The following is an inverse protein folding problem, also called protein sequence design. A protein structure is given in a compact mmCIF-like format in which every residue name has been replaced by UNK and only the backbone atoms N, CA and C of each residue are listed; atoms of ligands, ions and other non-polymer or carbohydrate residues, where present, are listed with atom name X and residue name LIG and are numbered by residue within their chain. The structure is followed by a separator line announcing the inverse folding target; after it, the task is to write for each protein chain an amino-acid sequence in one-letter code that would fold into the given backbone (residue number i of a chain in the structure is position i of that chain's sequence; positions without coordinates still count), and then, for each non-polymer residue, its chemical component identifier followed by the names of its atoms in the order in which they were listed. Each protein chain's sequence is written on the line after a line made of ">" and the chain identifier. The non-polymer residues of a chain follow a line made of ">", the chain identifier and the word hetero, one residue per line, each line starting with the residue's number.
data_IF_802269990195
#
_entry.id   IF_802269990195
#
_cell.length_a   1.000
_cell.length_b   1.000
_cell.length_c   1.000
_cell.angle_alpha   90.00
_cell.angle_beta   90.00
_cell.angle_gamma   90.00
#
_symmetry.space_group_name_H-M   'P 1'
#
loop_
_entity.id
_entity.type
_entity.pdbx_description
1 polymer ?
#
# COMPACT_ATOMS: atom_id res chain seq x y z
N UNK A 1 -20.33 -1.90 -14.66
CA UNK A 1 -18.96 -3.14 -15.15
C UNK A 1 -18.46 -3.47 -14.09
N UNK A 2 -17.91 -4.75 -14.42
CA UNK A 2 -16.99 -5.47 -13.80
C UNK A 2 -15.49 -4.73 -13.50
N UNK A 3 -14.78 -4.65 -13.09
CA UNK A 3 -13.58 -4.02 -12.38
C UNK A 3 -12.83 -4.92 -12.61
N UNK A 4 -12.97 -6.58 -12.50
CA UNK A 4 -12.21 -7.72 -12.17
C UNK A 4 -12.92 -8.71 -12.87
N UNK A 5 -11.96 -9.25 -14.00
CA UNK A 5 -11.87 -10.30 -14.60
C UNK A 5 -11.41 -11.69 -14.11
N UNK A 6 -12.02 -12.94 -13.81
CA UNK A 6 -11.61 -13.99 -13.35
C UNK A 6 -10.34 -14.26 -14.81
N UNK A 7 -9.48 -14.66 -14.19
CA UNK A 7 -7.87 -15.53 -14.81
C UNK A 7 -8.42 -17.39 -14.81
N UNK A 8 -8.67 -17.49 -15.51
CA UNK A 8 -8.92 -19.08 -16.10
C UNK A 8 -7.82 -20.09 -14.86
N UNK A 9 -7.93 -21.11 -14.56
CA UNK A 9 -6.76 -21.63 -13.95
C UNK A 9 -5.43 -22.32 -14.71
N UNK A 10 -6.18 -23.07 -15.30
CA UNK A 10 -5.15 -22.85 -16.94
C UNK A 10 -4.08 -21.84 -17.61
N UNK A 11 -4.39 -20.72 -17.50
CA UNK A 11 -3.88 -19.16 -17.77
C UNK A 11 -2.71 -19.04 -16.79
N UNK A 12 -3.43 -19.51 -15.57
CA UNK A 12 -2.60 -18.89 -14.79
C UNK A 12 -0.72 -19.08 -14.15
N UNK A 13 -0.17 -18.60 -14.80
CA UNK A 13 1.58 -18.61 -15.11
C UNK A 13 2.51 -19.26 -13.66
N UNK A 14 3.09 -20.11 -13.98
CA UNK A 14 3.97 -20.70 -12.78
C UNK A 14 4.85 -19.27 -11.90
N UNK A 15 4.77 -18.44 -12.25
CA UNK A 15 5.16 -17.34 -11.47
C UNK A 15 4.18 -16.43 -10.52
N UNK A 16 2.78 -16.49 -11.13
CA UNK A 16 1.38 -15.99 -10.45
C UNK A 16 1.49 -16.72 -9.46
N UNK A 17 1.58 -18.15 -9.49
CA UNK A 17 1.13 -19.70 -8.40
C UNK A 17 2.35 -19.47 -7.47
N UNK A 18 3.38 -19.21 -7.91
CA UNK A 18 4.74 -19.22 -6.65
C UNK A 18 4.19 -17.77 -5.62
N UNK A 19 3.65 -16.62 -5.96
CA UNK A 19 3.54 -15.75 -5.69
C UNK A 19 1.99 -16.11 -4.35
N UNK A 20 0.96 -16.85 -5.46
CA UNK A 20 -0.03 -16.86 -4.43
C UNK A 20 0.42 -18.08 -3.50
N UNK A 21 -0.23 -17.71 -1.96
CA UNK A 21 0.38 -18.64 -0.84
C UNK A 21 -0.53 -19.61 -1.03
N UNK A 22 -1.90 -19.70 -1.49
CA UNK A 22 -2.77 -20.19 -1.27
C UNK A 22 -3.14 -20.68 -3.05
N UNK A 23 -4.48 -21.83 -3.20
CA UNK A 23 -5.42 -21.80 -4.60
C UNK A 23 -6.30 -21.27 -4.32
N UNK A 24 -6.27 -20.07 -4.63
CA UNK A 24 -7.08 -18.92 -4.35
C UNK A 24 -7.71 -18.10 -5.92
N UNK A 25 -8.94 -17.93 -5.95
CA UNK A 25 -9.58 -17.31 -7.32
C UNK A 25 -8.54 -16.19 -7.85
N UNK A 26 -7.93 -16.33 -9.25
CA UNK A 26 -7.12 -14.74 -9.24
C UNK A 26 -8.35 -14.34 -10.05
N UNK A 27 -7.72 -12.77 -10.28
CA UNK A 27 -9.05 -12.23 -10.56
C UNK A 27 -7.76 -11.00 -11.53
N UNK A 28 -8.14 -10.39 -12.98
CA UNK A 28 -7.38 -9.58 -13.05
C UNK A 28 -7.28 -8.38 -13.14
N UNK A 29 -7.37 -7.12 -12.58
CA UNK A 29 -7.99 -5.36 -12.67
C UNK A 29 -8.09 -5.16 -13.34
N UNK A 30 -8.74 -4.80 -14.40
CA UNK A 30 -8.99 -3.72 -15.17
C UNK A 30 -9.00 -2.47 -15.04
N UNK A 31 -7.98 -1.79 -15.22
CA UNK A 31 -6.95 -0.46 -14.17
C UNK A 31 -7.68 0.53 -14.90
N UNK A 32 -8.07 0.76 -16.19
CA UNK A 32 -8.25 1.40 -16.77
C UNK A 32 -10.03 2.24 -16.29
N UNK A 33 -10.85 1.61 -15.26
CA UNK A 33 -11.93 1.10 -14.80
C UNK A 33 -12.16 1.65 -13.65
N UNK A 34 -11.14 1.81 -13.08
CA UNK A 34 -10.71 2.01 -11.76
C UNK A 34 -10.11 2.55 -11.15
N UNK A 35 -11.04 3.92 -10.74
CA UNK A 35 -10.50 5.24 -10.06
C UNK A 35 -11.24 5.53 -8.54
N UNK A 36 -11.73 4.68 -8.39
CA UNK A 36 -12.51 4.47 -6.92
C UNK A 36 -12.04 3.13 -6.33
N UNK A 37 -12.06 3.29 -4.76
CA UNK A 37 -11.85 1.61 -4.29
C UNK A 37 -13.73 1.49 -4.17
N UNK A 38 -14.54 2.14 -4.52
CA UNK A 38 -15.89 1.44 -3.95
C UNK A 38 -16.42 0.73 -5.14
N UNK A 39 -16.04 1.00 -6.32
CA UNK A 39 -15.92 0.23 -7.84
C UNK A 39 -15.98 -1.12 -7.99
N UNK A 40 -14.96 -1.42 -7.12
CA UNK A 40 -15.02 -3.09 -6.62
C UNK A 40 -16.24 -3.52 -5.70
N UNK A 41 -16.84 -4.42 -5.84
CA UNK A 41 -17.33 -5.69 -5.22
C UNK A 41 -16.97 -6.18 -3.93
N UNK A 42 -15.94 -5.79 -3.07
CA UNK A 42 -15.21 -6.54 -2.11
C UNK A 42 -15.85 -7.20 -1.24
N UNK A 43 -17.07 -7.18 -1.40
CA UNK A 43 -18.14 -8.17 -0.04
C UNK A 43 -18.56 -9.16 -1.33
N UNK A 44 -18.75 -8.77 -2.58
CA UNK A 44 -19.33 -10.25 -3.62
C UNK A 44 -18.10 -11.71 -3.42
N UNK A 45 -16.64 -11.12 -3.01
CA UNK A 45 -15.55 -11.98 -3.17
C UNK A 45 -15.68 -12.51 -1.42
N UNK A 46 -15.56 -13.86 -1.69
CA UNK A 46 -14.23 -14.12 -0.61
C UNK A 46 -13.18 -13.94 -0.28
N UNK A 47 -12.11 -15.12 -0.16
CA UNK A 47 -10.68 -15.21 -0.05
C UNK A 47 -10.42 -14.76 -1.56
N UNK A 48 -9.65 -14.29 -1.93
CA UNK A 48 -9.60 -14.06 -3.27
C UNK A 48 -8.54 -13.29 -3.31
N UNK A 49 -7.51 -13.42 -4.73
CA UNK A 49 -6.73 -12.60 -5.35
C UNK A 49 -7.01 -11.91 -6.81
N UNK A 50 -6.01 -10.54 -6.71
CA UNK A 50 -6.03 -9.80 -8.04
C UNK A 50 -4.38 -9.61 -8.66
N UNK A 51 -4.16 -9.89 -9.42
CA UNK A 51 -2.97 -9.58 -10.19
C UNK A 51 -3.16 -8.13 -11.07
N UNK A 52 -2.23 -7.64 -10.82
CA UNK A 52 -2.22 -6.24 -11.66
C UNK A 52 -0.94 -6.58 -12.72
N UNK A 53 -0.83 -5.76 -13.69
CA UNK A 53 -0.03 -5.88 -14.70
C UNK A 53 1.54 -5.32 -14.63
N UNK A 54 1.99 -4.90 -13.45
CA UNK A 54 3.11 -4.86 -12.85
C UNK A 54 3.83 -6.35 -12.27
N UNK A 55 2.88 -7.09 -12.30
CA UNK A 55 3.25 -8.63 -11.67
C UNK A 55 3.12 -8.60 -10.26
N UNK A 56 2.68 -7.91 -9.72
CA UNK A 56 1.97 -8.01 -8.29
C UNK A 56 0.42 -8.38 -7.75
N UNK A 57 0.44 -9.07 -7.10
CA UNK A 57 -1.01 -9.88 -6.62
C UNK A 57 -1.38 -9.16 -5.26
N UNK A 58 -2.61 -8.78 -5.35
CA UNK A 58 -3.14 -8.54 -4.01
C UNK A 58 -3.80 -9.80 -3.56
N UNK A 59 -3.66 -9.73 -2.26
CA UNK A 59 -4.66 -10.87 -1.75
C UNK A 59 -5.52 -10.56 -0.53
N UNK A 60 -7.13 -10.41 -0.84
CA UNK A 60 -7.99 -10.17 0.13
C UNK A 60 -8.11 -10.90 0.85
N UNK A 61 -8.55 -10.78 2.41
CA UNK A 61 -9.01 -11.82 3.38
C UNK A 61 -9.59 -11.40 4.16
N UNK A 62 -10.38 -11.90 4.60
CA UNK A 62 -10.97 -11.57 6.21
C UNK A 62 -10.77 -12.47 7.03
N UNK A 63 -9.28 -12.88 6.63
CA UNK A 63 -8.46 -13.90 7.88
C UNK A 63 -7.26 -12.81 7.56
N UNK A 64 -6.82 -12.20 9.19
CA UNK A 64 -5.40 -11.88 8.88
C UNK A 64 -5.04 -12.90 8.80
N UNK A 65 -3.61 -12.18 7.91
CA UNK A 65 -2.38 -13.55 7.88
C UNK A 65 -1.49 -12.77 7.97
N UNK A 66 -0.59 -12.87 9.01
CA UNK A 66 1.00 -12.88 9.39
C UNK A 66 2.04 -13.06 8.23
N UNK A 67 1.95 -11.84 7.92
CA UNK A 67 3.37 -11.80 6.48
C UNK A 67 4.14 -10.33 6.80
N UNK A 68 5.27 -10.71 7.80
CA UNK A 68 6.23 -9.34 7.85
C UNK A 68 6.81 -9.17 6.51
N UNK A 69 6.52 -10.14 5.08
CA UNK A 69 7.56 -9.54 4.22
C UNK A 69 7.41 -7.93 3.01
N UNK A 70 5.95 -8.65 3.14
CA UNK A 70 4.72 -8.17 2.26
C UNK A 70 4.01 -6.70 3.44
N UNK A 71 4.14 -5.65 2.32
CA UNK A 71 3.10 -4.60 2.70
C UNK A 71 1.53 -4.56 3.09
N UNK A 72 0.90 -4.61 4.13
CA UNK A 72 -0.15 -5.27 4.37
C UNK A 72 -1.36 -3.89 4.40
N UNK A 73 -2.36 -3.67 4.51
CA UNK A 73 -3.38 -2.97 4.20
C UNK A 73 -4.62 -3.35 4.58
N UNK A 74 -5.75 -2.53 5.47
CA UNK A 74 -7.26 -3.06 6.06
C UNK A 74 -7.93 -1.96 5.25
N UNK A 75 -8.60 -2.14 4.38
CA UNK A 75 -9.71 -1.85 4.38
C UNK A 75 -11.12 -2.26 5.02
N UNK A 76 -11.63 -1.24 6.04
CA UNK A 76 -12.66 -1.02 7.02
C UNK A 76 -13.48 -1.72 7.00
N UNK A 77 -14.15 -1.27 5.22
CA UNK A 77 -16.00 -1.93 5.56
C UNK A 77 -16.12 -2.30 4.04
N UNK A 78 -15.77 -3.04 3.17
CA UNK A 78 -15.66 -4.82 4.53
C UNK A 78 -14.00 -4.37 5.16
N UNK A 79 -14.32 -4.91 6.46
CA UNK A 79 -12.58 -5.39 7.43
C UNK A 79 -12.12 -6.68 6.49
N UNK A 80 -11.46 -6.36 5.64
CA UNK A 80 -10.27 -7.20 4.73
C UNK A 80 -9.33 -6.53 4.51
N UNK A 81 -7.88 -7.63 5.04
CA UNK A 81 -6.83 -7.38 5.06
C UNK A 81 -6.24 -7.65 3.86
N UNK A 82 -5.06 -6.66 3.07
CA UNK A 82 -5.00 -7.05 1.67
C UNK A 82 -3.56 -6.66 1.99
N UNK A 83 -3.05 -7.74 1.30
CA UNK A 83 -1.25 -8.20 0.91
C UNK A 83 -1.08 -8.28 -0.16
N UNK A 84 -0.35 -7.36 -0.57
CA UNK A 84 0.50 -6.86 -1.66
C UNK A 84 1.97 -7.89 -1.94
N UNK A 85 1.95 -8.65 -2.37
CA UNK A 85 3.02 -9.69 -2.94
C UNK A 85 3.49 -9.44 -4.56
N UNK A 86 5.07 -9.42 -4.57
CA UNK A 86 5.87 -9.20 -5.48
C UNK A 86 7.07 -9.67 -5.21
N UNK A 87 7.81 -9.49 -6.76
CA UNK A 87 9.60 -9.84 -6.55
C UNK A 87 10.29 -8.74 -6.68
N UNK A 88 9.95 -7.88 -6.65
CA UNK A 88 10.44 -6.42 -6.60
C UNK A 88 9.27 -5.49 -5.31
N UNK A 89 10.58 -4.57 -4.53
CA UNK A 89 9.89 -3.93 -4.18
C UNK A 89 9.63 -2.50 -4.92
N UNK A 90 9.92 -2.74 -6.04
CA UNK A 90 9.72 -0.99 -6.80
C UNK A 90 7.89 -1.38 -7.10
N UNK A 91 7.71 -2.75 -7.69
CA UNK A 91 6.66 -2.83 -8.51
C UNK A 91 5.56 -3.10 -6.79
N UNK A 92 5.65 -3.45 -5.76
CA UNK A 92 4.67 -3.44 -5.02
C UNK A 92 4.64 -2.09 -4.17
N UNK A 93 5.60 -1.24 -4.33
CA UNK A 93 5.32 0.36 -4.18
C UNK A 93 4.83 0.89 -5.15
N UNK A 94 4.78 0.60 -6.63
CA UNK A 94 3.86 1.19 -7.80
C UNK A 94 2.56 0.79 -7.10
N UNK A 95 2.33 -0.61 -6.78
CA UNK A 95 0.79 -1.08 -6.08
C UNK A 95 0.46 -0.32 -5.50
N UNK A 96 1.09 -0.48 -4.45
CA UNK A 96 1.13 0.59 -2.72
C UNK A 96 0.37 1.94 -3.34
N UNK A 97 1.25 2.69 -3.94
CA UNK A 97 0.81 4.05 -4.74
C UNK A 97 -0.59 4.38 -5.33
N UNK A 98 -0.84 3.12 -6.23
CA UNK A 98 -1.75 2.83 -6.98
C UNK A 98 -3.18 3.32 -6.04
N UNK A 99 -2.96 1.62 -4.63
CA UNK A 99 -4.11 1.77 -3.96
C UNK A 99 -4.39 3.10 -3.47
N UNK A 100 -3.48 3.51 -2.98
CA UNK A 100 -3.35 4.96 -2.02
C UNK A 100 -4.02 6.24 -3.18
N UNK A 101 -3.79 5.81 -4.05
CA UNK A 101 -3.96 7.12 -5.44
C UNK A 101 -5.64 6.98 -6.21
N UNK A 102 -6.26 5.80 -5.43
CA UNK A 102 -7.67 5.67 -5.42
C UNK A 102 -8.19 6.77 -4.78
N UNK A 103 -8.94 7.58 -5.77
CA UNK A 103 -10.24 8.02 -4.48
C UNK A 103 -11.03 6.93 -3.64
N UNK A 104 -11.18 7.84 -2.53
CA UNK A 104 -12.06 7.20 -1.55
C UNK A 104 -13.61 7.25 -1.52
N UNK A 105 -14.67 6.33 -0.82
CA UNK A 105 -15.85 6.67 -0.77
C UNK A 105 -15.71 6.54 0.62
N UNK A 106 -16.99 7.28 0.94
CA UNK A 106 -17.51 7.15 2.40
C UNK A 106 -17.61 5.89 3.02
N UNK A 107 -17.99 4.92 2.64
CA UNK A 107 -18.32 3.78 2.34
C UNK A 107 -17.24 2.74 2.54
N UNK A 108 -16.03 3.34 2.30
CA UNK A 108 -14.89 2.50 2.09
C UNK A 108 -13.14 3.56 2.67
N UNK A 109 -12.61 3.06 3.77
CA UNK A 109 -11.87 3.63 3.91
C UNK A 109 -10.52 2.45 4.05
N UNK A 110 -8.90 2.50 3.41
CA UNK A 110 -7.91 1.83 2.91
C UNK A 110 -6.99 2.43 4.40
N UNK A 111 -6.41 1.88 5.35
CA UNK A 111 -5.79 1.97 6.05
C UNK A 111 -4.49 1.34 6.11
N UNK A 112 -3.62 1.61 5.87
CA UNK A 112 -1.90 0.86 6.17
C UNK A 112 -2.23 0.32 7.21
N UNK A 113 -1.69 -0.75 7.19
CA UNK A 113 -1.78 -1.92 8.71
C UNK A 113 -0.50 -1.89 9.23
N UNK A 114 0.63 -1.12 9.81
CA UNK A 114 1.18 -1.58 10.44
C UNK A 114 1.15 -1.57 12.10
N UNK A 115 1.03 -3.18 11.84
CA UNK A 115 0.48 -3.88 13.35
C UNK A 115 1.99 -4.35 13.84
N UNK A 116 2.37 -3.60 14.89
CA UNK A 116 3.16 -4.30 16.34
C UNK A 116 2.85 -5.61 16.63
N UNK A 117 2.91 -6.95 16.21
CA UNK A 117 2.49 -7.69 16.72
C UNK A 117 3.95 -8.57 17.28
N UNK A 118 3.12 -8.39 18.97
CA UNK A 118 3.86 -9.62 19.82
C UNK A 118 5.12 -8.94 19.79
N UNK A 119 6.50 -7.91 19.73
CA UNK A 119 7.04 -7.29 19.63
C UNK A 119 8.05 -8.47 18.69
N UNK A 120 7.81 -8.04 17.11
CA UNK A 120 8.37 -8.18 15.75
C UNK A 120 8.02 -7.06 15.18
N UNK A 121 8.76 -6.73 14.85
CA UNK A 121 8.32 -5.32 14.01
C UNK A 121 8.36 -5.26 12.52
N UNK A 122 7.11 -5.33 12.10
CA UNK A 122 6.41 -5.69 11.01
C UNK A 122 6.63 -4.59 10.18
N UNK A 123 7.61 -3.75 9.68
CA UNK A 123 7.43 -2.54 9.10
C UNK A 123 8.50 -2.75 7.90
N UNK A 124 7.47 -2.84 6.62
CA UNK A 124 7.87 -2.47 5.17
C UNK A 124 8.37 -1.08 5.35
N UNK A 125 10.09 -1.43 4.50
CA UNK A 125 11.14 -0.39 4.35
C UNK A 125 10.17 0.91 3.36
N UNK A 126 9.77 1.88 3.75
CA UNK A 126 9.28 2.94 2.32
C UNK A 126 10.18 3.49 1.63
N UNK A 127 11.84 3.68 2.44
CA UNK A 127 12.35 4.86 1.76
C UNK A 127 12.92 4.41 0.37
N UNK A 128 12.01 2.94 -0.29
CA UNK A 128 12.13 3.10 -1.64
C UNK A 128 10.78 3.83 -3.00
N UNK A 129 10.43 4.21 -1.70
CA UNK A 129 9.18 5.01 -2.51
C UNK A 129 9.75 6.35 -3.32
N UNK A 130 9.69 6.46 -4.68
CA UNK A 130 10.48 7.66 -5.50
C UNK A 130 9.40 8.45 -5.36
N UNK A 131 10.04 10.20 -5.15
CA UNK A 131 9.83 11.29 -5.21
C UNK A 131 8.12 11.41 -5.95
N UNK A 132 8.12 10.84 -7.56
CA UNK A 132 6.95 10.84 -7.89
C UNK A 132 5.89 9.99 -7.53
N UNK A 133 6.04 8.70 -6.38
CA UNK A 133 5.55 7.85 -6.05
C UNK A 133 4.37 8.64 -5.21
N UNK A 134 5.20 9.30 -4.22
CA UNK A 134 4.72 10.19 -2.75
C UNK A 134 4.21 11.03 -3.71
N UNK A 135 4.18 12.27 -4.78
CA UNK A 135 3.82 13.12 -5.17
C UNK A 135 2.10 12.65 -5.83
N UNK A 136 1.98 11.09 -6.22
CA UNK A 136 0.65 10.99 -6.41
C UNK A 136 -0.32 10.41 -5.73
N UNK A 137 0.18 9.99 -4.65
CA UNK A 137 -0.70 9.88 -3.25
C UNK A 137 -1.35 10.91 -3.52
N UNK A 138 -3.05 11.31 -2.73
CA UNK A 138 -3.93 11.78 -3.36
C UNK A 138 -3.99 12.80 -1.71
N UNK A 139 -4.24 13.80 -2.15
CA UNK A 139 -4.33 15.25 -0.77
C UNK A 139 -5.27 14.83 0.17
N UNK A 140 -5.93 13.71 0.19
CA UNK A 140 -7.27 13.85 1.01
C UNK A 140 -7.39 12.36 2.04
N UNK A 141 -8.06 13.06 3.30
CA UNK A 141 -8.28 12.03 4.25
C UNK A 141 -7.73 10.92 4.66
N UNK A 142 -6.54 10.02 3.94
CA UNK A 142 -5.94 8.96 4.40
C UNK A 142 -5.08 9.42 5.58
N UNK A 143 -5.26 9.11 6.79
CA UNK A 143 -3.72 8.83 7.57
C UNK A 143 -2.94 7.75 6.77
N UNK A 144 -1.71 8.42 6.74
CA UNK A 144 -0.91 7.23 6.07
C UNK A 144 0.27 7.03 6.95
N UNK A 145 0.37 5.96 7.83
CA UNK A 145 1.42 5.97 8.67
C UNK A 145 2.97 5.16 8.12
N UNK A 146 4.38 6.08 8.32
CA UNK A 146 5.16 5.26 7.93
C UNK A 146 6.28 5.01 9.12
N UNK A 147 6.38 3.20 9.34
CA UNK A 147 7.11 2.58 10.77
C UNK A 147 8.45 2.50 10.39
N UNK A 148 9.05 2.39 9.29
CA UNK A 148 10.44 2.05 8.51
C UNK A 148 10.58 2.84 7.20
N UNK A 149 11.87 3.43 7.39
CA UNK A 149 12.55 3.93 6.04
C UNK A 149 13.53 5.33 6.40
N UNK A 150 14.61 5.04 5.99
CA UNK A 150 15.08 6.61 5.78
C UNK A 150 15.14 7.35 4.38
N UNK A 151 14.51 8.39 4.89
CA UNK A 151 13.94 9.39 3.64
C UNK A 151 14.89 10.48 3.45
N UNK A 152 15.26 10.49 1.99
CA UNK A 152 16.26 11.29 1.42
C UNK A 152 15.73 13.13 1.58
N UNK A 153 16.36 14.11 1.39
CA UNK A 153 16.02 15.29 1.12
C UNK A 153 14.87 15.77 -0.26
N UNK A 154 15.14 14.97 -0.92
CA UNK A 154 14.25 15.25 -2.09
C UNK A 154 12.26 14.99 -1.88
N UNK A 155 12.96 13.10 -1.25
CA UNK A 155 11.18 12.82 -0.61
C UNK A 155 10.32 13.86 0.45
N UNK A 156 11.78 14.23 1.12
CA UNK A 156 11.10 15.72 2.19
C UNK A 156 10.58 16.37 1.76
N UNK A 157 11.28 16.89 0.68
CA UNK A 157 10.47 18.05 -0.25
C UNK A 157 9.50 17.75 -1.15
N UNK A 158 9.44 16.96 -1.75
CA UNK A 158 8.10 16.33 -1.91
C UNK A 158 6.92 16.39 -1.33
N UNK A 159 7.05 15.51 -0.32
CA UNK A 159 5.66 15.74 1.07
C UNK A 159 5.69 16.86 1.87
N UNK A 160 6.49 17.59 1.80
CA UNK A 160 6.25 19.13 2.65
C UNK A 160 5.63 20.14 1.54
N UNK A 161 6.08 20.10 0.21
CA UNK A 161 5.44 20.98 -0.90
C UNK A 161 4.36 20.89 -1.30
N UNK A 162 3.57 19.82 -0.50
CA UNK A 162 2.15 19.41 -1.36
C UNK A 162 1.37 20.27 -0.65
N UNK A 163 0.38 20.58 -2.32
CA UNK A 163 -0.69 22.05 -1.81
C UNK A 163 -1.72 21.92 -0.79
N UNK A 164 -1.90 20.79 -0.63
CA UNK A 164 -2.75 20.28 1.03
C UNK A 164 -2.17 19.54 1.86
N UNK A 165 -2.21 19.31 3.17
CA UNK A 165 -1.55 18.65 4.13
C UNK A 165 -1.95 17.26 4.29
N UNK A 166 -0.88 16.01 3.92
CA UNK A 166 -1.53 14.70 4.15
C UNK A 166 -1.41 14.46 6.42
N UNK A 167 -2.33 13.42 6.57
CA UNK A 167 -2.40 13.70 7.62
C UNK A 167 -1.02 12.20 7.82
N UNK A 168 0.13 12.42 8.43
CA UNK A 168 1.16 11.76 8.43
C UNK A 168 1.62 10.95 9.85
N UNK A 169 1.47 9.58 10.20
CA UNK A 169 1.83 9.42 11.12
C UNK A 169 3.43 8.70 11.31
N UNK A 170 4.30 9.48 11.15
CA UNK A 170 5.66 8.34 11.19
C UNK A 170 5.95 7.70 13.03
N UNK A 171 5.85 6.39 12.87
CA UNK A 171 5.98 5.34 14.06
C UNK A 171 7.32 5.03 14.49
N UNK A 172 7.85 5.06 15.75
CA UNK A 172 9.61 4.51 16.15
C UNK A 172 9.44 3.35 16.66
N UNK A 173 9.73 2.42 15.80
CA UNK A 173 9.73 0.80 16.31
C UNK A 173 10.26 0.83 17.70
N UNK A 174 9.26 0.25 18.49
CA UNK A 174 9.07 0.15 19.75
C UNK A 174 10.74 -0.88 20.46
N UNK A 175 11.27 -1.92 19.38
CA UNK A 175 12.48 -2.45 20.07
C UNK A 175 13.08 -2.72 18.14
N UNK A 176 14.53 -2.14 18.72
CA UNK A 176 15.49 -2.15 17.20
C UNK A 176 15.57 -0.88 16.58
N UNK A 177 16.48 0.15 16.99
CA UNK A 177 16.54 1.52 16.19
C UNK A 177 16.72 1.72 14.90
N UNK A 178 15.79 1.45 14.12
CA UNK A 178 15.59 1.64 12.84
C UNK A 178 14.06 2.09 12.62
N UNK A 179 13.61 2.79 13.47
CA UNK A 179 12.18 3.10 13.03
C UNK A 179 12.19 4.74 11.19
N UNK A 180 11.51 5.29 11.38
CA UNK A 180 11.46 6.06 10.43
C UNK A 180 12.33 7.41 10.52
N UNK A 181 13.08 8.01 9.71
CA UNK A 181 14.01 8.67 9.97
C UNK A 181 14.31 9.46 8.78
N UNK A 182 14.53 10.91 8.83
CA UNK A 182 15.14 11.87 7.64
C UNK A 182 16.55 11.60 7.48
N UNK A 183 17.05 11.67 6.28
CA UNK A 183 18.37 11.32 6.22
C UNK A 183 19.46 12.53 6.66
N UNK A 184 18.83 13.91 6.51
CA UNK A 184 19.26 15.31 7.05
C UNK A 184 18.62 15.64 8.19
N UNK A 185 18.19 14.57 8.90
CA UNK A 185 17.57 15.01 10.19
C UNK A 185 15.93 15.89 10.31
N UNK A 186 15.12 15.92 9.30
CA UNK A 186 14.27 16.48 8.67
C UNK A 186 14.31 18.47 8.02
N UNK A 187 15.89 18.82 7.57
CA UNK A 187 15.84 20.07 7.39
C UNK A 187 15.05 20.57 6.28
N UNK A 188 15.48 19.65 5.32
CA UNK A 188 14.64 19.71 4.16
C UNK A 188 13.29 20.14 4.21
N UNK A 189 12.79 19.07 4.98
CA UNK A 189 11.10 18.90 5.34
C UNK A 189 10.41 20.22 5.90
N UNK A 190 11.31 20.39 7.26
CA UNK A 190 10.61 22.06 8.01
C UNK A 190 10.62 22.93 7.04
N UNK A 191 12.30 23.42 6.26
CA UNK A 191 12.21 24.29 5.66
C UNK A 191 11.42 24.40 4.77
N UNK A 192 11.13 23.12 3.91
CA UNK A 192 9.67 23.50 3.12
C UNK A 192 8.74 23.72 3.83
N UNK A 193 8.26 23.13 4.51
CA UNK A 193 6.81 23.52 5.21
C UNK A 193 6.91 25.11 5.64
N UNK A 194 8.28 25.90 6.51
CA UNK A 194 8.12 27.11 6.51
C UNK A 194 7.64 27.92 4.88
N UNK A 195 7.80 27.66 4.00
CA UNK A 195 7.57 28.16 2.86
C UNK A 195 6.59 28.64 1.87
N UNK A 196 5.59 27.72 2.82
CA UNK A 196 4.44 27.65 2.24
C UNK A 196 2.87 28.48 2.77
#
# INVERSE_FOLDING_TARGET
>A
MNALERIPEEQISPRQRALLPEQLALYRLIREQVTRLDEIDWHAYGTFAICLDNHTILRLSRKFSRNEKYPSFLLYSPCLECVVFGDHKADILETVTFLWSLRRSEALDLALLEREIYGKDCTFDFSFLQPKQLARIPNAHTEISFGKGVWNAQQSIVLASRPYPLQLHFTIGVYDDVGFAFDDGGTAFVRELENR
#
